data_IF_705137544143
#
_entry.id   IF_705137544143
#
_cell.length_a   1.000
_cell.length_b   1.000
_cell.length_c   1.000
_cell.angle_alpha   90.00
_cell.angle_beta   90.00
_cell.angle_gamma   90.00
#
_symmetry.space_group_name_H-M   'P 1'
#
loop_
_entity.id
_entity.type
_entity.pdbx_description
1 polymer ?
#
# COMPACT_ATOMS: atom_id res chain seq x y z
N UNK A 1 23.13 -24.29 5.17
CA UNK A 1 22.56 -25.97 6.11
C UNK A 1 21.31 -25.63 6.90
N UNK A 2 22.18 -24.96 8.40
CA UNK A 2 21.43 -24.49 9.28
C UNK A 2 20.22 -23.63 9.30
N UNK A 3 20.37 -22.80 8.61
CA UNK A 3 19.76 -21.58 8.26
C UNK A 3 17.58 -21.92 7.57
N UNK A 4 18.57 -22.64 6.34
CA UNK A 4 17.39 -23.40 5.30
C UNK A 4 16.43 -24.53 6.79
N UNK A 5 17.25 -25.22 7.55
CA UNK A 5 16.40 -25.80 8.55
C UNK A 5 15.26 -25.08 9.87
N UNK A 6 16.18 -24.04 10.11
CA UNK A 6 15.21 -22.61 10.65
C UNK A 6 14.04 -22.01 10.06
N UNK A 7 14.21 -21.71 8.68
CA UNK A 7 13.60 -21.66 7.52
C UNK A 7 12.42 -22.38 7.17
N UNK A 8 12.90 -23.55 6.63
CA UNK A 8 11.67 -24.58 7.03
C UNK A 8 10.73 -25.08 8.44
N UNK A 9 11.48 -24.40 9.43
CA UNK A 9 10.34 -24.53 10.59
C UNK A 9 9.67 -23.11 10.76
N UNK A 10 10.28 -22.27 10.14
CA UNK A 10 9.69 -21.15 10.54
C UNK A 10 8.46 -21.27 9.34
N UNK A 11 8.75 -21.69 8.47
CA UNK A 11 7.21 -22.09 7.19
C UNK A 11 6.30 -22.62 8.27
N UNK A 12 6.86 -24.01 8.71
CA UNK A 12 5.69 -25.10 9.37
C UNK A 12 4.91 -23.97 10.48
N UNK A 13 5.65 -23.21 11.03
CA UNK A 13 4.97 -22.57 11.99
C UNK A 13 3.97 -21.59 11.57
N UNK A 14 4.33 -20.70 10.73
CA UNK A 14 3.52 -20.00 9.84
C UNK A 14 2.05 -20.75 9.43
N UNK A 15 2.32 -22.08 8.71
CA UNK A 15 0.82 -22.52 8.29
C UNK A 15 0.24 -23.18 9.16
N UNK A 16 0.96 -23.81 10.56
CA UNK A 16 0.27 -24.05 11.67
C UNK A 16 -0.58 -22.34 12.40
N UNK A 17 -0.20 -21.69 11.98
CA UNK A 17 -0.65 -20.63 12.69
C UNK A 17 -1.88 -20.13 11.70
N UNK A 18 -2.33 -20.47 10.62
CA UNK A 18 -3.39 -20.67 9.31
C UNK A 18 -3.14 -19.74 8.17
N UNK A 19 -1.79 -19.58 8.04
CA UNK A 19 -1.03 -19.31 6.90
C UNK A 19 -1.17 -20.24 5.65
N UNK A 20 -1.99 -19.31 4.85
CA UNK A 20 -2.22 -20.17 3.28
C UNK A 20 -0.70 -20.79 2.77
N UNK A 21 -0.79 -21.74 2.38
CA UNK A 21 0.27 -22.58 2.10
C UNK A 21 1.03 -21.69 0.61
N UNK A 22 0.78 -21.18 0.07
CA UNK A 22 0.95 -20.60 -1.30
C UNK A 22 1.15 -19.13 -1.04
N UNK A 23 0.75 -18.51 0.15
CA UNK A 23 0.81 -17.30 0.49
C UNK A 23 2.50 -17.08 1.53
N UNK A 24 3.31 -18.34 1.36
CA UNK A 24 4.33 -18.11 2.08
C UNK A 24 5.07 -19.03 1.56
N UNK A 25 6.04 -18.07 0.92
CA UNK A 25 7.01 -18.14 -0.52
C UNK A 25 8.65 -18.07 -0.05
N UNK A 26 9.65 -19.00 -0.32
CA UNK A 26 10.75 -19.24 0.48
C UNK A 26 11.58 -18.89 -1.11
N UNK A 27 12.70 -17.90 -0.84
CA UNK A 27 13.96 -17.50 -1.57
C UNK A 27 13.53 -16.68 -2.84
N UNK A 28 12.39 -15.84 -2.06
CA UNK A 28 12.06 -14.73 -3.02
C UNK A 28 12.80 -13.85 -3.79
N UNK A 29 13.02 -14.29 -5.17
CA UNK A 29 14.01 -13.88 -5.42
C UNK A 29 13.57 -11.96 -6.03
N UNK A 30 14.38 -10.93 -5.28
CA UNK A 30 14.16 -9.42 -5.85
C UNK A 30 14.99 -9.14 -6.30
N UNK A 31 15.08 -8.26 -7.22
CA UNK A 31 15.98 -7.50 -7.72
C UNK A 31 15.96 -6.04 -7.24
N UNK A 32 17.47 -5.83 -7.43
CA UNK A 32 17.65 -3.81 -6.73
C UNK A 32 17.44 -3.03 -7.94
N UNK A 33 17.53 -1.86 -7.77
CA UNK A 33 17.72 -0.83 -8.99
C UNK A 33 19.13 -0.37 -9.20
N UNK A 34 20.18 -1.82 -8.87
CA UNK A 34 21.69 -1.61 -8.96
C UNK A 34 21.74 -2.74 -9.99
N UNK A 35 20.73 -3.71 -10.66
CA UNK A 35 20.31 -4.89 -11.17
C UNK A 35 21.07 -6.25 -10.53
N UNK A 36 21.40 -6.15 -9.45
CA UNK A 36 21.58 -7.66 -8.42
C UNK A 36 20.12 -7.90 -8.12
N UNK A 37 20.64 -9.40 -7.85
CA UNK A 37 19.42 -10.12 -7.38
C UNK A 37 19.83 -10.40 -6.18
N UNK A 38 18.68 -10.18 -5.08
CA UNK A 38 18.81 -10.79 -3.84
C UNK A 38 17.80 -11.98 -3.87
N UNK A 39 18.20 -12.82 -2.79
CA UNK A 39 16.93 -13.59 -2.43
C UNK A 39 16.22 -13.46 -0.65
N UNK A 40 15.12 -12.79 -0.67
CA UNK A 40 14.73 -13.20 0.36
C UNK A 40 14.33 -14.25 1.21
N UNK A 41 14.79 -14.37 2.37
CA UNK A 41 15.09 -16.12 3.01
C UNK A 41 13.55 -16.59 2.81
N UNK A 42 12.07 -15.67 3.21
CA UNK A 42 10.74 -16.00 3.21
C UNK A 42 10.00 -14.92 3.43
N UNK A 43 9.06 -14.85 2.47
CA UNK A 43 8.11 -13.79 2.24
C UNK A 43 7.00 -14.35 2.12
N UNK A 44 5.61 -13.28 2.92
CA UNK A 44 4.25 -13.49 3.15
C UNK A 44 3.34 -12.88 1.52
N UNK A 45 3.01 -13.48 0.59
CA UNK A 45 2.23 -12.85 -0.38
C UNK A 45 0.62 -12.97 -0.19
N UNK A 46 -0.24 -12.18 -0.20
CA UNK A 46 -1.58 -12.11 -0.84
C UNK A 46 -2.20 -13.12 -2.29
N UNK A 47 -2.00 -14.19 -1.96
CA UNK A 47 -2.70 -14.97 -3.07
C UNK A 47 -3.53 -14.72 -3.99
N UNK A 48 -4.41 -13.45 -3.47
CA UNK A 48 -5.09 -12.75 -4.61
C UNK A 48 -4.45 -11.70 -5.19
N UNK A 49 -3.80 -10.26 -4.70
CA UNK A 49 -3.40 -9.55 -5.49
C UNK A 49 -1.92 -9.67 -5.36
N UNK A 50 -0.91 -10.98 -5.04
CA UNK A 50 0.28 -11.02 -5.30
C UNK A 50 1.16 -9.88 -4.38
N UNK A 51 0.40 -9.23 -3.46
CA UNK A 51 0.97 -7.90 -2.78
C UNK A 51 1.79 -8.67 -1.80
N UNK A 52 3.31 -8.45 -1.37
CA UNK A 52 4.25 -8.52 -0.38
C UNK A 52 3.79 -7.97 0.70
N UNK A 53 3.15 -8.87 1.70
CA UNK A 53 2.81 -8.52 3.16
C UNK A 53 3.89 -8.41 4.41
N UNK A 54 4.49 -9.34 4.05
CA UNK A 54 5.48 -9.50 4.89
C UNK A 54 6.81 -9.95 4.42
N UNK A 55 8.24 -9.82 4.84
CA UNK A 55 9.29 -10.34 4.74
C UNK A 55 10.28 -10.52 5.92
N UNK A 56 10.84 -11.70 5.96
CA UNK A 56 11.12 -12.20 7.47
C UNK A 56 13.02 -12.62 6.68
N UNK A 57 14.06 -12.47 7.40
CA UNK A 57 15.38 -12.53 7.58
C UNK A 57 15.75 -13.55 8.62
N UNK A 58 16.42 -14.89 8.04
CA UNK A 58 16.22 -16.06 9.09
C UNK A 58 17.36 -15.95 9.28
N UNK A 59 18.11 -15.33 11.30
CA UNK A 59 19.34 -15.87 11.67
C UNK A 59 19.53 -17.06 12.74
N UNK A 60 21.08 -17.57 12.49
CA UNK A 60 21.21 -18.83 13.65
C UNK A 60 21.24 -18.38 15.16
N UNK A 61 22.41 -16.63 14.82
CA UNK A 61 22.59 -16.56 16.43
C UNK A 61 22.22 -15.20 16.46
N UNK A 62 22.03 -14.33 17.08
CA UNK A 62 21.58 -12.37 17.51
C UNK A 62 22.14 -12.25 18.49
N UNK A 63 23.70 -12.96 19.43
CA UNK A 63 24.49 -12.62 20.43
C UNK A 63 25.38 -11.59 20.18
N UNK A 64 25.27 -11.35 19.04
CA UNK A 64 26.09 -10.12 18.52
C UNK A 64 25.86 -9.11 18.28
N UNK A 65 25.61 -7.91 18.51
CA UNK A 65 25.35 -6.35 17.99
C UNK A 65 25.37 -5.98 16.58
N UNK A 66 26.30 -6.49 15.97
CA UNK A 66 26.99 -6.30 14.73
C UNK A 66 26.38 -7.16 13.97
N UNK A 67 25.93 -8.57 14.39
CA UNK A 67 25.03 -9.23 13.31
C UNK A 67 23.18 -8.86 13.45
N UNK A 68 22.54 -8.10 14.57
CA UNK A 68 21.48 -7.84 14.38
C UNK A 68 21.60 -6.52 13.43
N UNK A 69 22.37 -5.74 13.30
CA UNK A 69 22.86 -4.11 12.48
C UNK A 69 22.91 -4.94 11.23
N UNK A 70 23.53 -5.99 10.51
CA UNK A 70 23.71 -6.03 9.62
C UNK A 70 22.34 -7.02 9.16
N UNK A 71 22.03 -7.78 9.64
CA UNK A 71 20.89 -8.60 9.51
C UNK A 71 19.33 -7.35 9.15
N UNK A 72 18.90 -6.19 10.19
CA UNK A 72 18.26 -4.75 9.96
C UNK A 72 18.96 -4.44 8.55
N UNK A 73 20.12 -3.93 8.19
CA UNK A 73 20.35 -3.56 7.07
C UNK A 73 20.04 -4.07 5.83
N UNK A 74 20.43 -5.56 5.90
CA UNK A 74 19.50 -6.30 4.64
C UNK A 74 18.78 -6.30 4.55
N UNK A 75 17.29 -6.53 5.18
CA UNK A 75 16.21 -6.69 5.38
C UNK A 75 15.93 -4.98 5.14
N UNK A 76 15.99 -3.74 5.28
CA UNK A 76 16.37 -2.46 5.00
C UNK A 76 16.30 -2.09 3.46
N UNK A 77 17.42 -2.90 2.72
CA UNK A 77 17.89 -2.67 1.94
C UNK A 77 16.76 -3.92 0.83
N UNK A 78 15.86 -5.05 1.07
CA UNK A 78 15.24 -5.82 0.92
C UNK A 78 13.87 -4.67 0.37
N UNK A 79 13.63 -3.93 1.24
CA UNK A 79 11.94 -3.31 1.19
C UNK A 79 11.88 -1.91 0.15
N UNK A 80 13.39 -1.56 -0.15
CA UNK A 80 13.50 -0.44 -0.76
C UNK A 80 13.40 -0.96 -1.60
N UNK A 81 13.59 -2.33 -2.48
CA UNK A 81 13.40 -2.60 -3.84
C UNK A 81 11.67 -3.31 -3.84
N UNK A 82 10.92 -3.20 -3.07
CA UNK A 82 9.54 -3.71 -3.21
C UNK A 82 8.69 -2.61 -3.03
N UNK A 83 7.88 -2.25 -4.05
CA UNK A 83 6.63 -1.43 -3.89
C UNK A 83 5.83 -1.02 -3.00
N UNK A 84 5.16 -2.33 -2.26
CA UNK A 84 4.03 -2.51 -0.86
C UNK A 84 4.74 -2.19 0.09
N UNK A 85 5.98 -1.84 0.35
CA UNK A 85 6.60 -1.20 1.64
C UNK A 85 6.54 -2.51 2.84
N UNK A 86 6.59 -3.75 2.73
CA UNK A 86 6.54 -4.91 3.29
C UNK A 86 6.79 -4.98 4.97
N UNK A 87 5.89 -5.14 5.67
CA UNK A 87 6.15 -5.46 7.26
C UNK A 87 7.45 -6.38 7.16
N UNK A 88 8.83 -5.47 8.45
CA UNK A 88 9.97 -6.09 8.09
C UNK A 88 10.28 -7.20 9.76
N UNK A 89 10.46 -8.54 9.38
CA UNK A 89 10.16 -8.85 10.41
C UNK A 89 11.92 -9.98 10.62
N UNK A 90 12.59 -9.85 11.72
CA UNK A 90 13.78 -10.79 12.20
C UNK A 90 13.72 -11.87 12.74
N UNK A 91 13.70 -13.05 12.31
CA UNK A 91 13.46 -14.26 13.13
C UNK A 91 15.20 -14.88 13.67
N UNK A 92 14.75 -15.38 14.72
CA UNK A 92 16.63 -16.09 15.29
C UNK A 92 15.92 -17.36 16.29
N UNK A 93 17.05 -18.41 16.40
CA UNK A 93 17.26 -18.97 17.13
C UNK A 93 18.04 -19.69 18.35
N UNK A 94 18.56 -19.43 18.98
CA UNK A 94 19.61 -19.40 20.29
C UNK A 94 19.77 -20.63 20.62
N UNK A 95 20.26 -21.62 20.93
CA UNK A 95 20.48 -23.09 21.70
C UNK A 95 19.04 -23.58 21.91
N UNK A 96 17.65 -23.24 21.48
CA UNK A 96 16.51 -24.19 21.61
C UNK A 96 15.46 -22.84 21.85
N UNK A 97 15.72 -21.24 21.91
CA UNK A 97 14.92 -20.39 22.29
C UNK A 97 14.74 -19.72 20.65
N UNK A 98 13.64 -19.40 20.84
CA UNK A 98 13.31 -18.30 18.82
C UNK A 98 13.14 -17.76 19.81
N UNK A 99 12.99 -16.15 18.85
CA UNK A 99 12.86 -14.65 18.89
C UNK A 99 12.48 -14.30 17.67
N UNK A 100 11.54 -13.67 18.04
CA UNK A 100 10.89 -12.88 16.71
C UNK A 100 11.39 -11.27 16.69
N UNK A 101 11.84 -10.22 16.07
CA UNK A 101 11.64 -9.35 15.88
C UNK A 101 10.93 -7.95 14.52
N UNK A 102 9.94 -7.29 14.87
CA UNK A 102 9.56 -6.18 14.10
C UNK A 102 10.93 -5.45 14.01
N UNK A 103 11.18 -5.17 12.61
CA UNK A 103 11.90 -3.96 12.11
C UNK A 103 10.72 -2.80 11.88
N UNK A 104 11.10 -2.12 12.34
CA UNK A 104 10.80 -0.22 11.57
C UNK A 104 11.76 -0.12 10.63
N UNK A 105 11.37 0.49 9.42
CA UNK A 105 11.42 0.77 8.17
C UNK A 105 12.51 2.07 8.59
N UNK A 106 12.12 3.21 9.51
CA UNK A 106 12.42 4.28 10.07
C UNK A 106 13.77 4.09 10.95
N UNK A 107 13.16 3.80 12.06
CA UNK A 107 13.71 3.53 13.38
C UNK A 107 15.08 2.31 12.89
N UNK A 108 15.87 2.23 13.32
CA UNK A 108 16.62 1.21 13.34
C UNK A 108 16.87 0.45 14.22
N UNK A 109 15.27 0.34 14.72
CA UNK A 109 15.24 -0.60 16.33
C UNK A 109 14.52 -1.73 15.72
N UNK A 110 15.11 -2.85 16.72
CA UNK A 110 14.14 -4.12 16.63
C UNK A 110 12.82 -3.82 17.79
N UNK A 111 11.64 -4.05 17.40
CA UNK A 111 10.94 -4.34 18.56
C UNK A 111 10.35 -6.56 18.81
N UNK A 112 10.88 -6.67 20.08
CA UNK A 112 10.63 -7.80 20.16
C UNK A 112 9.34 -8.30 20.08
N UNK A 113 8.91 -9.42 19.40
CA UNK A 113 7.49 -9.71 19.11
C UNK A 113 7.13 -11.23 19.76
N UNK A 114 6.46 -10.76 21.12
CA UNK A 114 5.86 -12.55 21.93
C UNK A 114 5.25 -13.82 20.72
N UNK A 115 4.79 -12.63 19.58
CA UNK A 115 4.01 -13.57 18.63
C UNK A 115 3.76 -13.43 17.56
N UNK A 116 3.98 -14.15 16.38
CA UNK A 116 3.63 -13.79 15.29
C UNK A 116 2.19 -13.16 14.97
N UNK A 117 2.24 -12.34 13.90
CA UNK A 117 0.92 -11.61 13.87
C UNK A 117 -0.05 -12.78 13.00
N UNK A 118 -1.54 -12.80 12.97
CA UNK A 118 -2.03 -13.64 11.83
C UNK A 118 -2.39 -12.96 10.36
N UNK A 119 -2.08 -13.90 9.64
CA UNK A 119 -2.66 -13.52 8.00
C UNK A 119 -3.64 -12.58 7.84
N UNK A 120 -4.73 -12.23 8.69
CA UNK A 120 -5.63 -11.44 8.37
C UNK A 120 -5.15 -10.04 8.95
N UNK A 121 -4.46 -10.54 9.59
CA UNK A 121 -3.70 -8.74 10.67
C UNK A 121 -3.08 -8.58 9.52
N UNK A 122 -2.08 -9.07 8.83
CA UNK A 122 -1.13 -8.52 7.84
C UNK A 122 -1.84 -7.92 6.48
N UNK A 123 -3.29 -8.53 6.08
CA UNK A 123 -3.87 -8.54 5.04
C UNK A 123 -4.35 -6.71 5.66
N UNK A 124 -5.41 -6.67 6.70
CA UNK A 124 -5.94 -5.39 7.27
C UNK A 124 -4.71 -4.56 7.50
N UNK A 125 -3.45 -4.60 7.56
CA UNK A 125 -2.19 -3.77 7.53
C UNK A 125 -1.89 -3.01 6.71
N UNK A 126 -2.27 -3.81 5.38
CA UNK A 126 -2.21 -2.98 4.24
C UNK A 126 -2.72 -2.66 3.44
N UNK A 127 -4.16 -3.16 3.53
CA UNK A 127 -5.29 -2.03 3.04
C UNK A 127 -4.97 -0.21 3.84
N UNK A 128 -5.12 -0.91 5.29
CA UNK A 128 -4.59 0.78 5.84
C UNK A 128 -3.70 2.08 5.29
N UNK A 129 -2.59 0.77 4.85
CA UNK A 129 -1.55 1.74 4.02
C UNK A 129 -1.89 2.12 2.60
N UNK A 130 -2.45 1.57 1.91
CA UNK A 130 -3.37 1.33 0.14
C UNK A 130 -4.14 2.54 0.35
N UNK A 131 -4.99 2.76 1.25
CA UNK A 131 -5.97 4.06 0.96
C UNK A 131 -5.36 5.44 1.20
N UNK A 132 -3.97 5.32 1.37
CA UNK A 132 -2.97 6.71 2.30
C UNK A 132 -2.58 6.96 1.20
N UNK A 133 -1.63 6.25 -0.07
CA UNK A 133 -0.71 6.18 -1.32
C UNK A 133 -1.40 6.89 -2.01
N UNK A 134 -2.34 7.32 -2.69
CA UNK A 134 -2.59 8.01 -3.59
C UNK A 134 -2.55 9.61 -3.46
N UNK A 135 -2.70 9.82 -2.34
CA UNK A 135 -2.10 11.44 -1.61
C UNK A 135 -1.37 11.82 -0.50
N UNK A 136 -0.30 11.22 -0.31
CA UNK A 136 0.88 11.49 0.04
C UNK A 136 2.22 12.09 -0.56
N UNK A 137 1.91 13.52 -0.96
CA UNK A 137 2.60 14.53 -0.31
C UNK A 137 1.88 15.33 0.35
N UNK A 138 2.17 15.69 1.44
CA UNK A 138 1.09 16.98 2.38
C UNK A 138 0.07 15.61 3.26
N UNK A 139 0.27 15.28 4.49
CA UNK A 139 -0.44 15.51 5.74
C UNK A 139 -0.12 14.30 6.36
N UNK A 140 0.79 14.37 7.11
CA UNK A 140 1.40 13.69 8.53
C UNK A 140 0.69 14.49 10.03
N UNK A 141 -0.42 15.15 9.73
CA UNK A 141 -0.75 15.67 11.02
C UNK A 141 -1.89 15.30 11.66
N UNK A 142 -3.34 15.00 11.10
CA UNK A 142 -4.20 14.45 11.29
C UNK A 142 -5.11 13.25 11.65
N UNK A 143 -4.22 12.46 10.69
CA UNK A 143 -4.69 10.45 11.83
C UNK A 143 -3.79 10.77 13.20
N UNK A 144 -3.35 10.97 13.67
CA UNK A 144 -2.64 10.71 14.59
C UNK A 144 -2.91 11.76 15.83
N UNK A 145 -4.00 12.23 15.60
CA UNK A 145 -5.19 12.89 16.62
C UNK A 145 -6.07 11.81 17.43
N UNK A 146 -6.69 10.88 16.72
CA UNK A 146 -7.26 9.93 17.42
C UNK A 146 -6.96 8.77 18.42
N UNK A 147 -5.16 8.52 18.31
CA UNK A 147 -4.97 7.47 19.27
C UNK A 147 -4.41 8.40 20.32
N UNK A 148 -3.94 9.76 20.45
CA UNK A 148 -4.00 10.53 21.48
C UNK A 148 -4.77 10.88 22.30
N UNK A 149 -6.06 10.78 22.40
CA UNK A 149 -7.02 11.37 23.39
C UNK A 149 -7.52 9.64 24.22
N UNK A 150 -6.68 8.61 23.87
CA UNK A 150 -6.97 7.73 24.92
C UNK A 150 -5.39 7.76 25.75
N UNK A 151 -4.24 8.23 25.36
CA UNK A 151 -3.31 8.42 25.93
C UNK A 151 -3.18 9.68 26.51
N UNK A 152 -4.37 10.70 26.77
CA UNK A 152 -4.02 12.08 27.49
C UNK A 152 -4.16 11.68 28.88
N UNK A 153 -4.99 10.46 29.32
CA UNK A 153 -5.07 10.38 30.70
C UNK A 153 -3.86 10.02 31.57
N UNK A 154 -3.30 9.54 30.91
CA UNK A 154 -2.06 8.84 31.28
C UNK A 154 -1.05 9.59 31.45
N UNK A 155 -0.76 10.95 30.51
CA UNK A 155 0.46 11.80 30.55
C UNK A 155 0.36 13.07 31.87
N UNK A 156 -0.84 13.24 32.31
CA UNK A 156 0.10 14.36 33.21
C UNK A 156 0.04 13.68 34.49
N UNK A 157 0.60 12.10 34.66
CA UNK A 157 0.98 11.41 36.01
C UNK A 157 2.66 11.69 35.43
N UNK A 158 3.00 11.99 34.56
CA UNK A 158 4.46 11.30 34.17
C UNK A 158 4.59 12.83 33.41
N UNK A 159 4.10 13.78 33.09
CA UNK A 159 4.78 15.21 33.21
C UNK A 159 5.05 16.29 34.66
N UNK A 160 4.42 15.25 35.56
CA UNK A 160 4.90 16.11 37.02
C UNK A 160 6.26 15.44 37.31
N UNK A 161 6.82 14.00 36.80
CA UNK A 161 7.71 13.40 37.51
C UNK A 161 8.96 14.17 36.81
N UNK A 162 8.39 14.53 35.54
CA UNK A 162 9.76 14.98 34.71
C UNK A 162 10.03 16.38 34.26
N UNK A 163 9.22 17.03 35.04
CA UNK A 163 9.89 18.57 35.13
C UNK A 163 10.49 18.62 36.61
N UNK A 164 10.52 17.60 37.44
CA UNK A 164 11.82 18.02 39.01
C UNK A 164 13.12 16.90 38.54
N UNK A 165 13.20 16.24 37.36
CA UNK A 165 14.40 15.71 36.85
C UNK A 165 15.03 16.18 35.83
N UNK A 166 14.83 17.09 34.64
CA UNK A 166 15.11 18.18 33.95
C UNK A 166 15.55 19.32 33.65
N UNK A 167 14.64 19.96 35.05
CA UNK A 167 15.32 21.42 35.02
C UNK A 167 16.85 22.07 35.69
N UNK A 168 17.79 20.79 36.25
CA UNK A 168 19.14 21.23 36.37
C UNK A 168 20.55 21.11 35.03
N UNK A 169 19.49 20.60 33.87
CA UNK A 169 20.48 20.23 32.79
C UNK A 169 21.22 20.19 31.61
N UNK A 170 19.86 21.73 31.21
CA UNK A 170 20.31 22.65 30.15
C UNK A 170 20.42 24.30 30.28
N UNK A 171 21.76 24.97 31.07
CA UNK A 171 21.92 25.83 30.95
C UNK A 171 22.83 25.76 30.03
N UNK A 172 23.63 26.99 29.00
CA UNK A 172 24.99 27.23 28.48
C UNK A 172 24.88 26.67 26.67
N UNK A 173 24.24 27.58 25.77
CA UNK A 173 24.54 27.69 24.65
C UNK A 173 23.69 28.68 23.81
N UNK A 174 23.96 30.07 24.61
CA UNK A 174 23.11 31.45 24.04
C UNK A 174 24.02 32.02 22.92
N UNK A 175 23.83 31.57 21.52
CA UNK A 175 24.45 32.62 20.65
C UNK A 175 23.59 33.87 20.53
N UNK A 176 23.16 34.70 21.15
CA UNK A 176 22.55 35.96 20.93
C UNK A 176 22.81 36.50 19.75
N UNK A 177 21.89 36.11 19.07
CA UNK A 177 21.47 36.96 17.99
C UNK A 177 20.66 38.48 17.85
N UNK A 178 21.50 39.43 17.66
CA UNK A 178 21.60 41.23 17.53
C UNK A 178 19.71 41.14 17.01
N UNK A 179 19.24 42.30 17.94
CA UNK A 179 17.93 42.81 17.69
C UNK A 179 17.57 42.52 16.17
N UNK A 180 18.51 43.70 15.30
CA UNK A 180 18.50 43.83 13.79
C UNK A 180 18.10 42.98 13.27
N UNK A 181 18.56 41.58 13.53
CA UNK A 181 18.13 40.10 13.07
C UNK A 181 17.15 39.23 12.91
N UNK A 182 16.88 39.97 14.41
CA UNK A 182 15.35 39.03 15.14
C UNK A 182 14.41 40.28 14.14
N UNK A 183 14.18 41.36 14.30
CA UNK A 183 13.27 42.55 13.65
C UNK A 183 13.46 41.60 11.88
N UNK A 184 14.46 41.74 11.11
CA UNK A 184 14.86 41.14 10.02
C UNK A 184 13.95 39.29 9.63
N UNK A 185 14.19 38.63 10.98
CA UNK A 185 13.75 37.50 10.64
C UNK A 185 12.22 37.43 11.06
N UNK A 186 11.87 38.61 11.81
CA UNK A 186 10.10 38.84 12.00
C UNK A 186 9.29 39.08 11.22
N UNK A 187 9.70 40.04 10.10
CA UNK A 187 9.58 40.72 8.57
C UNK A 187 8.96 39.85 7.73
N UNK A 188 10.36 38.60 7.71
CA UNK A 188 10.33 37.65 6.64
C UNK A 188 9.01 36.36 7.04
N UNK A 189 8.92 36.14 8.20
CA UNK A 189 7.92 34.97 8.67
C UNK A 189 6.66 35.82 9.08
N UNK A 190 6.11 37.24 8.62
CA UNK A 190 5.36 37.92 8.55
C UNK A 190 4.69 37.91 7.29
N UNK A 191 6.25 37.77 6.07
CA UNK A 191 5.52 37.68 4.51
C UNK A 191 5.15 36.85 3.86
N UNK A 192 5.67 35.44 5.30
CA UNK A 192 5.47 34.46 4.78
C UNK A 192 4.51 33.43 5.21
N UNK A 193 3.52 34.42 6.38
CA UNK A 193 2.23 33.84 7.03
C UNK A 193 1.08 34.77 6.04
N UNK A 194 1.47 35.78 5.37
CA UNK A 194 0.23 36.51 4.33
C UNK A 194 0.76 35.50 3.39
N UNK A 195 1.50 35.18 2.58
CA UNK A 195 1.89 34.38 1.47
C UNK A 195 0.81 32.64 1.65
N UNK A 196 1.23 32.31 3.20
CA UNK A 196 0.25 31.00 3.77
C UNK A 196 -0.86 31.51 3.22
N UNK A 197 -1.70 32.49 4.21
CA UNK A 197 -2.56 32.58 3.71
C UNK A 197 -3.87 33.03 2.53
N UNK A 198 -2.81 33.35 1.90
CA UNK A 198 -3.52 33.45 0.24
C UNK A 198 -3.35 32.23 -0.34
N UNK A 199 -2.65 31.27 -0.33
CA UNK A 199 -3.04 30.16 -0.77
C UNK A 199 -3.65 29.60 -0.06
N UNK A 200 -4.18 29.36 1.18
CA UNK A 200 -5.23 29.15 2.05
C UNK A 200 -6.31 29.52 0.85
N UNK A 201 -6.73 30.71 0.99
CA UNK A 201 -7.78 31.28 0.52
C UNK A 201 -8.17 30.72 -1.24
N UNK A 202 -7.26 30.67 -2.09
CA UNK A 202 -7.19 30.22 -3.28
C UNK A 202 -7.72 28.76 -3.53
N UNK A 203 -6.91 27.85 -1.84
CA UNK A 203 -7.31 26.45 -2.40
C UNK A 203 -8.72 26.57 -1.68
N UNK A 204 -9.19 27.18 -0.97
CA UNK A 204 -10.83 26.62 -0.65
C UNK A 204 -11.78 27.21 -1.78
N UNK A 205 -11.26 28.36 -2.50
CA UNK A 205 -12.31 28.59 -3.90
C UNK A 205 -12.08 27.81 -4.62
N UNK A 206 -10.83 26.65 -5.24
CA UNK A 206 -10.89 26.06 -6.16
C UNK A 206 -11.50 24.61 -5.29
N UNK A 207 -11.96 24.54 -4.17
CA UNK A 207 -11.92 23.17 -3.50
C UNK A 207 -13.67 23.59 -3.76
N UNK A 208 -14.40 24.95 -3.64
CA UNK A 208 -15.51 25.38 -3.78
C UNK A 208 -16.25 24.96 -5.34
N UNK A 209 -15.32 25.17 -6.43
CA UNK A 209 -15.29 25.05 -7.54
C UNK A 209 -15.29 23.67 -7.76
N UNK A 210 -14.69 22.82 -7.32
CA UNK A 210 -14.77 21.11 -7.76
C UNK A 210 -15.67 20.42 -7.06
N UNK A 211 -16.36 21.16 -5.76
CA UNK A 211 -17.13 20.41 -5.03
C UNK A 211 -18.51 20.76 -5.63
N UNK A 212 -18.92 21.79 -6.11
CA UNK A 212 -19.94 22.80 -7.05
C UNK A 212 -20.01 21.56 -8.55
N UNK A 213 -19.22 21.41 -8.95
CA UNK A 213 -18.52 20.41 -10.14
C UNK A 213 -19.11 19.16 -9.76
N UNK A 214 -18.79 18.38 -8.85
CA UNK A 214 -18.97 16.96 -8.03
C UNK A 214 -20.66 16.61 -7.73
N UNK A 215 -21.43 17.90 -7.28
CA UNK A 215 -22.82 18.16 -6.95
C UNK A 215 -23.74 17.87 -8.64
N UNK A 216 -23.00 18.53 -9.55
CA UNK A 216 -23.76 18.14 -10.82
C UNK A 216 -23.17 16.68 -11.40
N UNK A 217 -22.23 16.16 -10.80
CA UNK A 217 -22.42 15.06 -11.41
C UNK A 217 -22.35 14.00 -10.84
N UNK A 218 -23.13 14.00 -9.65
CA UNK A 218 -23.77 13.08 -8.38
C UNK A 218 -25.46 12.94 -8.80
N UNK A 219 -26.15 13.57 -9.78
CA UNK A 219 -27.45 13.73 -10.02
C UNK A 219 -27.54 13.02 -11.33
N UNK A 220 -26.61 12.46 -12.01
CA UNK A 220 -26.67 11.85 -13.37
C UNK A 220 -26.84 10.12 -13.09
N UNK A 221 -28.24 9.61 -14.34
CA UNK A 221 -28.08 7.91 -13.68
C UNK A 221 -27.20 7.29 -14.25
N UNK A 222 -27.17 5.90 -13.27
CA UNK A 222 -25.86 5.05 -13.55
C UNK A 222 -25.48 4.71 -15.03
N UNK A 223 -26.57 4.79 -15.91
CA UNK A 223 -26.18 4.51 -17.27
C UNK A 223 -25.58 5.26 -17.72
N UNK A 224 -25.14 6.31 -17.07
CA UNK A 224 -24.19 7.52 -18.25
C UNK A 224 -22.78 7.79 -16.94
N UNK A 225 -22.70 6.94 -15.91
CA UNK A 225 -21.49 6.97 -15.05
C UNK A 225 -20.31 6.37 -16.29
N UNK A 226 -20.79 5.12 -17.02
CA UNK A 226 -19.64 4.43 -18.24
C UNK A 226 -19.04 5.61 -19.23
N UNK A 227 -19.99 6.18 -19.48
CA UNK A 227 -20.18 7.04 -20.25
C UNK A 227 -18.73 8.33 -20.81
N UNK A 228 -18.98 8.62 -19.16
CA UNK A 228 -18.33 9.65 -18.41
C UNK A 228 -16.97 9.42 -17.99
N UNK A 229 -17.23 7.82 -17.50
CA UNK A 229 -15.13 7.60 -17.56
C UNK A 229 -15.03 6.82 -18.92
N UNK A 230 -15.39 6.57 -20.07
CA UNK A 230 -14.97 6.59 -21.17
C UNK A 230 -14.30 7.99 -22.00
N UNK A 231 -15.36 8.87 -21.75
CA UNK A 231 -14.92 10.64 -21.78
C UNK A 231 -13.70 10.44 -21.21
N UNK A 232 -13.70 10.55 -19.96
CA UNK A 232 -12.42 11.04 -19.41
C UNK A 232 -11.16 10.53 -19.58
N UNK A 233 -10.89 8.62 -19.91
CA UNK A 233 -10.43 7.71 -20.35
C UNK A 233 -9.88 8.66 -22.06
N UNK A 234 -10.40 9.20 -23.00
CA UNK A 234 -10.02 10.22 -24.15
C UNK A 234 -9.87 11.10 -23.86
N UNK A 235 -10.20 12.15 -22.78
CA UNK A 235 -9.54 13.47 -22.69
C UNK A 235 -8.53 13.03 -22.26
N UNK A 236 -7.65 11.91 -21.45
CA UNK A 236 -6.30 11.71 -20.78
C UNK A 236 -5.75 11.10 -21.82
N UNK A 237 -6.13 10.25 -23.05
CA UNK A 237 -5.56 9.73 -24.57
C UNK A 237 -5.48 11.24 -25.21
N UNK A 238 -6.09 11.99 -25.14
CA UNK A 238 -6.05 13.27 -26.11
C UNK A 238 -4.66 14.10 -25.48
N UNK A 239 -4.61 14.54 -24.09
CA UNK A 239 -3.57 15.14 -23.24
C UNK A 239 -2.75 14.45 -23.44
N UNK A 240 -2.08 12.90 -23.41
CA UNK A 240 -0.96 11.92 -23.40
C UNK A 240 -0.17 12.51 -24.88
N UNK A 241 -1.29 12.41 -26.02
CA UNK A 241 -0.92 12.84 -27.49
C UNK A 241 -0.62 13.71 -27.83
N UNK A 242 -1.03 15.27 -27.18
CA UNK A 242 -0.44 16.34 -27.37
C UNK A 242 1.02 16.15 -26.51
N UNK A 243 0.91 15.73 -25.45
CA UNK A 243 1.90 15.59 -24.68
C UNK A 243 3.43 14.99 -25.48
N UNK A 244 2.92 13.44 -26.04
CA UNK A 244 3.98 13.58 -27.53
C UNK A 244 4.38 14.00 -28.36
N UNK A 245 3.60 14.56 -28.83
CA UNK A 245 3.75 15.46 -30.06
C UNK A 245 4.46 16.81 -29.73
N UNK A 246 4.11 17.50 -28.35
CA UNK A 246 5.47 18.35 -27.68
C UNK A 246 6.49 17.81 -27.64
N UNK A 247 6.87 16.79 -26.70
CA UNK A 247 8.05 15.82 -26.33
C UNK A 247 9.17 15.72 -28.03
N UNK A 248 7.67 15.33 -29.18
CA UNK A 248 8.35 15.13 -30.22
C UNK A 248 8.96 16.16 -31.26
N UNK A 249 8.23 17.54 -31.25
CA UNK A 249 8.81 18.43 -31.38
C UNK A 249 10.17 19.26 -30.85
N UNK A 250 9.98 19.06 -29.58
CA UNK A 250 11.55 19.25 -28.72
C UNK A 250 12.59 18.36 -28.74
N UNK A 251 12.34 17.00 -29.20
CA UNK A 251 13.38 16.01 -29.45
C UNK A 251 13.30 15.84 -31.09
N UNK A 252 13.07 16.52 -31.86
CA UNK A 252 12.99 16.52 -32.93
C UNK A 252 14.60 17.56 -33.47
N UNK A 253 14.81 18.68 -32.34
CA UNK A 253 16.26 19.35 -32.37
C UNK A 253 17.46 18.84 -32.42
N UNK A 254 17.42 17.07 -32.05
CA UNK A 254 18.50 16.75 -31.85
C UNK A 254 18.47 15.15 -32.92
N UNK A 255 19.46 15.44 -33.57
CA UNK A 255 19.56 14.31 -34.78
C UNK A 255 19.35 12.18 -34.22
N UNK A 256 20.50 12.59 -32.85
CA UNK A 256 20.43 11.01 -32.46
C UNK A 256 19.92 10.66 -31.72
N UNK A 257 18.48 11.21 -31.36
CA UNK A 257 17.01 10.98 -31.03
C UNK A 257 15.90 10.66 -31.48
N UNK A 258 16.27 11.21 -32.98
CA UNK A 258 15.19 10.88 -33.96
C UNK A 258 15.41 9.40 -34.35
N UNK A 259 15.89 8.54 -33.92
CA UNK A 259 16.09 7.21 -33.86
C UNK A 259 15.24 6.36 -32.79
N UNK A 260 15.09 7.36 -31.77
CA UNK A 260 13.92 7.01 -30.57
C UNK A 260 12.58 7.29 -30.57
N UNK A 261 12.66 7.89 -31.54
CA UNK A 261 10.63 8.12 -31.73
C UNK A 261 10.07 7.01 -32.79
N UNK A 262 10.56 6.17 -33.89
CA UNK A 262 10.00 5.18 -34.26
C UNK A 262 10.03 4.21 -33.60
N UNK A 263 11.18 3.99 -32.48
CA UNK A 263 10.56 2.49 -31.49
C UNK A 263 10.61 2.86 -30.95
N UNK A 264 9.47 4.01 -29.91
CA UNK A 264 8.75 4.51 -29.15
C UNK A 264 7.32 4.49 -29.77
N UNK A 265 6.95 4.95 -31.15
CA UNK A 265 5.99 4.73 -31.77
C UNK A 265 5.59 3.04 -31.97
N UNK A 266 6.23 2.17 -32.44
CA UNK A 266 6.05 0.87 -32.49
C UNK A 266 5.95 0.54 -30.92
N UNK A 267 6.30 0.92 -30.00
CA UNK A 267 6.34 0.21 -28.78
C UNK A 267 4.79 0.53 -28.27
N UNK A 268 4.40 1.88 -28.72
CA UNK A 268 3.08 2.28 -28.31
C UNK A 268 1.89 1.40 -29.13
N UNK A 269 2.35 1.17 -30.46
CA UNK A 269 1.72 0.78 -31.30
C UNK A 269 1.24 -1.16 -30.64
N UNK A 270 2.55 -1.56 -30.19
CA UNK A 270 2.30 -2.85 -29.64
C UNK A 270 1.96 -2.93 -28.22
N UNK A 271 1.68 -1.98 -27.41
CA UNK A 271 1.01 -2.32 -26.08
C UNK A 271 -0.70 -1.53 -26.26
N UNK A 272 -0.87 -0.84 -27.04
CA UNK A 272 -2.26 -0.59 -27.81
C UNK A 272 -2.83 -1.83 -28.34
N UNK A 273 -2.09 -2.57 -29.24
CA UNK A 273 -2.79 -3.84 -29.85
C UNK A 273 -2.53 -5.02 -28.47
N UNK A 274 -1.46 -5.15 -27.79
CA UNK A 274 -2.19 -5.68 -26.41
C UNK A 274 -3.00 -5.44 -25.88
N UNK A 275 -3.10 -4.36 -25.04
CA UNK A 275 -4.60 -3.88 -24.38
C UNK A 275 -6.02 -4.24 -25.33
N UNK A 276 -5.58 -3.85 -26.48
CA UNK A 276 -7.50 -4.20 -27.40
C UNK A 276 -7.50 -5.86 -27.19
N UNK A 277 -6.24 -6.66 -27.12
CA UNK A 277 -6.46 -8.45 -27.44
C UNK A 277 -6.52 -8.54 -25.81
N UNK A 278 -6.50 -7.95 -24.44
CA UNK A 278 -6.59 -8.23 -23.40
C UNK A 278 -8.20 -7.52 -22.73
N UNK A 279 -8.67 -6.41 -23.72
CA UNK A 279 -10.19 -6.06 -23.33
C UNK A 279 -10.94 -7.12 -24.15
N UNK A 280 -10.16 -7.83 -25.43
CA UNK A 280 -11.47 -8.67 -26.61
C UNK A 280 -11.48 -9.99 -25.73
N UNK A 281 -10.15 -10.17 -24.73
CA UNK A 281 -10.15 -11.46 -24.02
C UNK A 281 -11.09 -11.35 -22.73
N UNK A 282 -11.13 -9.66 -21.94
CA UNK A 282 -11.42 -9.95 -20.78
C UNK A 282 -13.40 -9.81 -21.23
N UNK A 283 -13.73 -9.28 -22.60
CA UNK A 283 -15.09 -9.37 -22.86
C UNK A 283 -15.06 -10.78 -23.11
N UNK A 284 -14.78 -11.49 -24.09
CA UNK A 284 -15.20 -13.32 -24.29
C UNK A 284 -15.28 -14.09 -22.48
N UNK A 285 -14.17 -13.58 -21.52
CA UNK A 285 -14.08 -14.34 -20.61
C UNK A 285 -15.85 -13.67 -19.42
N UNK A 286 -15.85 -12.38 -19.44
CA UNK A 286 -17.29 -11.83 -19.22
C UNK A 286 -18.50 -12.24 -19.90
N UNK A 287 -18.15 -12.58 -21.51
CA UNK A 287 -19.86 -12.98 -21.98
C UNK A 287 -19.37 -14.57 -21.49
N UNK A 288 -18.55 -15.55 -20.94
CA UNK A 288 -18.91 -16.60 -20.76
C UNK A 288 -19.10 -17.00 -18.94
N UNK A 289 -18.96 -16.08 -18.26
CA UNK A 289 -19.38 -16.16 -17.12
C UNK A 289 -20.62 -15.73 -17.06
N UNK A 290 -20.96 -14.56 -18.05
CA UNK A 290 -22.86 -14.35 -17.83
C UNK A 290 -23.48 -15.65 -18.52
N UNK A 291 -23.27 -16.52 -19.70
CA UNK A 291 -23.61 -17.80 -19.90
C UNK A 291 -23.28 -18.78 -18.64
N UNK A 292 -22.85 -19.11 -17.92
CA UNK A 292 -23.02 -19.37 -17.01
C UNK A 292 -23.41 -18.76 -15.76
N UNK A 293 -23.80 -17.96 -15.66
CA UNK A 293 -24.62 -17.26 -14.47
C UNK A 293 -26.52 -17.39 -15.12
N UNK A 294 -26.48 -17.55 -16.47
CA UNK A 294 -27.51 -17.78 -17.21
C UNK A 294 -28.02 -19.45 -16.65
N UNK A 295 -27.07 -20.18 -16.23
CA UNK A 295 -27.41 -21.74 -16.09
C UNK A 295 -27.87 -21.50 -14.93
N UNK A 296 -26.59 -20.87 -14.05
CA UNK A 296 -26.81 -21.11 -12.36
C UNK A 296 -28.33 -20.30 -12.10
N UNK A 297 -28.77 -19.34 -12.92
CA UNK A 297 -30.29 -19.47 -12.88
C UNK A 297 -31.16 -20.22 -12.94
N UNK A 298 -31.18 -21.24 -14.17
CA UNK A 298 -31.93 -21.71 -14.53
C UNK A 298 -32.09 -23.47 -13.64
N UNK A 299 -30.92 -23.11 -13.03
CA UNK A 299 -30.77 -24.82 -11.72
C UNK A 299 -31.38 -23.93 -10.43
N UNK A 300 -30.52 -22.95 -10.29
CA UNK A 300 -31.48 -22.40 -8.60
C UNK A 300 -33.23 -22.64 -9.04
N UNK A 301 -34.01 -22.29 -10.26
CA UNK A 301 -35.42 -22.39 -10.49
C UNK A 301 -35.81 -24.14 -10.70
N UNK A 302 -35.00 -24.94 -10.94
CA UNK A 302 -35.37 -26.39 -11.00
C UNK A 302 -35.07 -26.85 -9.58
N UNK A 303 -33.97 -26.10 -8.51
CA UNK A 303 -33.95 -26.75 -7.43
C UNK A 303 -35.31 -26.11 -6.66
N UNK A 304 -36.17 -24.99 -6.65
CA UNK A 304 -36.96 -24.25 -5.87
C UNK A 304 -38.31 -24.97 -6.78
N UNK A 305 -38.27 -25.69 -7.59
CA UNK A 305 -39.39 -26.02 -8.34
C UNK A 305 -39.14 -27.12 -7.65
N UNK A 306 -38.43 -28.05 -7.50
CA UNK A 306 -38.42 -29.77 -7.01
C UNK A 306 -38.44 -29.62 -5.72
N UNK A 307 -38.24 -28.03 -4.55
CA UNK A 307 -38.20 -28.14 -3.37
C UNK A 307 -39.91 -27.96 -3.38
N UNK A 308 -40.75 -26.86 -3.88
CA UNK A 308 -41.96 -26.86 -3.70
C UNK A 308 -42.94 -28.25 -4.17
N UNK A 309 -42.40 -29.00 -5.34
CA UNK A 309 -43.20 -30.31 -5.81
C UNK A 309 -42.93 -31.35 -4.49
N UNK A 310 -41.91 -31.30 -3.60
CA UNK A 310 -41.74 -32.32 -2.54
C UNK A 310 -43.10 -31.40 -1.53
N UNK A 311 -42.95 -30.54 -1.40
CA UNK A 311 -44.07 -29.91 -0.16
C UNK A 311 -45.16 -30.10 -0.82
N UNK A 312 -45.56 -30.11 -2.15
CA UNK A 312 -47.03 -30.38 -2.72
C UNK A 312 -47.37 -31.53 -2.49
N UNK A 313 -46.30 -32.50 -2.47
CA UNK A 313 -46.64 -33.78 -2.84
C UNK A 313 -46.93 -34.40 -1.41
N UNK A 314 -45.96 -34.10 -0.03
CA UNK A 314 -46.41 -34.12 1.03
C UNK A 314 -47.37 -33.90 1.69
N UNK A 315 -48.07 -32.53 1.24
CA UNK A 315 -49.72 -32.24 1.78
C UNK A 315 -50.32 -32.81 1.15
N UNK A 316 -50.33 -33.46 -0.16
CA UNK A 316 -51.79 -34.54 -0.94
C UNK A 316 -51.53 -35.72 -0.16
N UNK A 317 -50.83 -36.42 0.04
CA UNK A 317 -50.17 -37.40 0.69
C UNK A 317 -50.97 -37.62 1.75
N UNK A 318 -50.87 -36.94 2.42
CA UNK A 318 -52.20 -36.65 4.27
C UNK A 318 -53.19 -36.88 4.35
N UNK A 319 -53.94 -36.70 3.10
CA UNK A 319 -54.99 -36.19 3.25
C UNK A 319 -55.92 -38.00 3.08
N UNK A 320 -54.96 -38.40 2.43
CA UNK A 320 -55.35 -40.07 1.59
C UNK A 320 -55.50 -41.78 2.67
N UNK A 321 -54.47 -40.97 3.70
CA UNK A 321 -54.84 -41.54 5.27
C UNK A 321 -55.63 -41.18 6.35
#
# INVERSE_FOLDING_TARGET
MYEELLTRKLKLELQENGYPSDAVIEELAVRNPDGRVHYIDLAIIDPISSSILAIFEVKKNLDDNQQIRKAIAQIKSYSKSLPDLPLLFLFCSNEDKQFIYSADVESNNLEPLNKLPSFESLLSSQTLKGVDQTHRKDTSVAKKWSNIVAGMSSSIAIAALLITSFGLFFDSSSKTLGNKELTLELSTMKAKTYQSQAIVENLERELNEVKGSLSLLSDLPEEQKWKIEVSKLQANVEVLSNKIESLESVLTSDPTKALAVPLLRKDLESTEKTLTLELLQTRAELERMYDQNKWFIGLMFTIALSVLGMVASSWFNRKET
#
